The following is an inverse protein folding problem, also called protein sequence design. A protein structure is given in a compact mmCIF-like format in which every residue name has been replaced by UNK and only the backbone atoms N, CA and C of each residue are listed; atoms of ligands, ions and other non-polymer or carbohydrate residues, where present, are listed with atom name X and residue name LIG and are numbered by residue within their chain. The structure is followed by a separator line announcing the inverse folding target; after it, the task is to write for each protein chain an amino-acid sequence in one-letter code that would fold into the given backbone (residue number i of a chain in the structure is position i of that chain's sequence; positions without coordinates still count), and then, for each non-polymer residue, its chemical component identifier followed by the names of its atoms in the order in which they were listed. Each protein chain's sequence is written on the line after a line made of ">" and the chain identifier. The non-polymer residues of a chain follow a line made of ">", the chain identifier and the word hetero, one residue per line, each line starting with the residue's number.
data_IF_363177163042
#
_entry.id   IF_363177163042
#
_cell.length_a   1.000
_cell.length_b   1.000
_cell.length_c   1.000
_cell.angle_alpha   90.00
_cell.angle_beta   90.00
_cell.angle_gamma   90.00
#
_symmetry.space_group_name_H-M   'P 1'
#
loop_
_entity.id
_entity.type
_entity.pdbx_description
1 polymer ?
#
# COMPACT_ATOMS: atom_id res chain seq x y z
N UNK A 1 -25.48 3.33 -22.99
CA UNK A 1 -24.65 3.96 -22.17
C UNK A 1 -24.93 4.29 -20.41
N UNK A 2 -24.53 3.08 -19.41
CA UNK A 2 -24.99 3.31 -18.14
C UNK A 2 -24.13 4.30 -16.94
N UNK A 3 -24.49 4.57 -16.59
CA UNK A 3 -23.70 5.51 -15.22
C UNK A 3 -23.88 4.74 -13.80
N UNK A 4 -22.90 4.54 -13.02
CA UNK A 4 -23.47 3.81 -11.71
C UNK A 4 -23.18 4.34 -10.38
N UNK A 5 -23.97 4.20 -9.69
CA UNK A 5 -24.17 5.10 -8.41
C UNK A 5 -23.66 3.79 -7.16
N UNK A 6 -24.68 3.27 -7.22
CA UNK A 6 -24.87 2.28 -5.80
C UNK A 6 -25.11 0.57 -5.99
N UNK A 7 -24.51 0.07 -4.85
CA UNK A 7 -24.63 -1.35 -4.90
C UNK A 7 -24.96 -1.57 -3.71
N UNK A 8 -25.48 -2.79 -3.35
CA UNK A 8 -26.59 -3.52 -2.56
C UNK A 8 -26.97 -5.21 -2.57
N UNK A 9 -27.02 -6.11 -2.07
CA UNK A 9 -27.82 -6.94 -2.10
C UNK A 9 -27.94 -7.79 -3.65
N UNK A 10 -26.55 -7.70 -4.32
CA UNK A 10 -26.42 -7.78 -5.59
C UNK A 10 -27.15 -7.08 -6.67
N UNK A 11 -27.97 -5.65 -6.23
CA UNK A 11 -28.26 -5.41 -7.27
C UNK A 11 -27.06 -4.23 -7.15
N UNK A 12 -27.34 -3.29 -8.37
CA UNK A 12 -26.42 -2.34 -9.04
C UNK A 12 -27.55 -1.58 -9.61
N UNK A 13 -27.27 -0.16 -8.79
CA UNK A 13 -27.98 0.80 -9.15
C UNK A 13 -27.40 2.16 -10.43
N UNK A 14 -27.98 1.94 -11.25
CA UNK A 14 -27.33 3.25 -12.15
C UNK A 14 -28.36 4.09 -13.15
N UNK A 15 -28.10 5.01 -14.41
CA UNK A 15 -28.81 5.46 -15.41
C UNK A 15 -28.13 5.11 -16.44
N UNK A 16 -29.42 4.96 -17.36
CA UNK A 16 -28.73 4.37 -18.76
C UNK A 16 -29.31 5.81 -19.82
N UNK A 17 -28.14 6.28 -20.58
CA UNK A 17 -28.58 7.19 -21.29
C UNK A 17 -28.83 6.91 -22.44
N UNK A 18 -30.19 7.65 -22.85
CA UNK A 18 -30.43 7.41 -24.09
C UNK A 18 -29.50 7.99 -25.55
N UNK A 19 -29.97 7.65 -26.35
CA UNK A 19 -29.36 8.67 -27.60
C UNK A 19 -29.86 9.94 -28.08
N UNK A 20 -28.67 11.44 -27.89
CA UNK A 20 -29.38 12.26 -28.39
C UNK A 20 -29.92 13.04 -27.70
N UNK A 21 -30.11 13.01 -26.00
CA UNK A 21 -31.09 13.83 -24.98
C UNK A 21 -30.55 13.87 -23.93
N UNK A 22 -30.34 14.49 -22.96
CA UNK A 22 -29.80 14.85 -21.46
C UNK A 22 -28.53 14.17 -21.12
N UNK A 23 -27.78 15.21 -20.05
CA UNK A 23 -26.26 14.49 -19.49
C UNK A 23 -27.47 13.43 -18.70
N UNK A 24 -28.57 13.68 -18.11
CA UNK A 24 -28.90 12.35 -16.87
C UNK A 24 -29.91 11.31 -17.82
N UNK A 25 -29.26 10.11 -17.75
CA UNK A 25 -30.37 8.97 -18.32
C UNK A 25 -31.81 8.59 -17.37
N UNK A 26 -32.15 7.28 -17.94
CA UNK A 26 -33.25 6.90 -16.90
C UNK A 26 -32.38 5.78 -16.01
N UNK A 27 -33.37 6.14 -14.81
CA UNK A 27 -32.93 4.93 -13.86
C UNK A 27 -32.55 3.70 -13.66
N UNK A 28 -31.74 2.75 -13.13
CA UNK A 28 -32.05 1.38 -13.70
C UNK A 28 -30.92 0.41 -12.60
N UNK A 29 -31.55 -0.47 -12.44
CA UNK A 29 -31.01 -1.48 -11.29
C UNK A 29 -30.74 -2.76 -12.42
N UNK A 30 -29.76 -3.35 -12.57
CA UNK A 30 -29.03 -4.30 -12.97
C UNK A 30 -28.64 -5.60 -11.55
N UNK A 31 -29.48 -6.51 -12.23
CA UNK A 31 -29.50 -7.76 -10.97
C UNK A 31 -28.31 -8.94 -11.66
N UNK A 32 -27.24 -8.67 -10.50
CA UNK A 32 -25.97 -9.39 -10.60
C UNK A 32 -25.97 -10.90 -11.38
N UNK A 33 -27.37 -11.26 -10.19
CA UNK A 33 -27.34 -12.71 -10.36
C UNK A 33 -27.77 -13.19 -11.39
N UNK A 34 -29.10 -12.86 -11.97
CA UNK A 34 -29.53 -12.88 -13.01
C UNK A 34 -28.70 -12.47 -14.90
N UNK A 35 -28.07 -11.06 -14.52
CA UNK A 35 -27.54 -10.59 -15.13
C UNK A 35 -28.63 -9.67 -16.19
N UNK A 36 -29.64 -9.79 -15.57
CA UNK A 36 -30.42 -8.47 -15.91
C UNK A 36 -30.54 -6.98 -15.58
N UNK A 37 -31.05 -6.63 -16.42
CA UNK A 37 -30.95 -4.52 -17.05
C UNK A 37 -32.31 -4.43 -16.62
N UNK A 38 -32.64 -3.76 -15.64
CA UNK A 38 -34.12 -3.04 -16.12
C UNK A 38 -34.39 -1.52 -15.93
N UNK A 39 -35.06 -1.07 -16.47
CA UNK A 39 -34.81 0.50 -16.36
C UNK A 39 -36.30 1.22 -15.77
N UNK A 40 -36.02 1.81 -14.48
CA UNK A 40 -37.33 2.11 -13.64
C UNK A 40 -38.16 2.98 -13.97
N UNK A 41 -37.82 3.97 -15.75
CA UNK A 41 -38.33 4.99 -15.77
C UNK A 41 -38.36 6.18 -15.11
N UNK A 42 -39.24 7.27 -15.14
CA UNK A 42 -39.32 8.50 -14.61
C UNK A 42 -40.85 8.96 -13.51
N UNK A 43 -40.66 9.71 -13.03
CA UNK A 43 -41.84 10.41 -12.38
C UNK A 43 -42.53 10.96 -13.52
N UNK A 44 -44.06 11.30 -13.76
CA UNK A 44 -45.07 11.72 -14.30
C UNK A 44 -44.30 13.11 -14.61
N UNK A 45 -44.14 13.76 -16.21
CA UNK A 45 -43.59 15.26 -16.07
C UNK A 45 -41.78 15.03 -16.28
N UNK A 46 -41.46 14.18 -15.61
CA UNK A 46 -40.08 14.14 -15.80
C UNK A 46 -39.40 13.40 -16.80
N UNK A 47 -38.08 14.46 -17.40
CA UNK A 47 -37.61 13.86 -18.36
C UNK A 47 -36.63 12.47 -18.17
N UNK A 48 -35.82 12.92 -17.06
CA UNK A 48 -34.70 11.66 -16.67
C UNK A 48 -34.21 11.24 -15.34
N UNK A 49 -33.83 10.54 -14.75
CA UNK A 49 -34.31 9.65 -13.62
C UNK A 49 -32.56 9.23 -13.18
N UNK A 50 -32.15 9.39 -12.01
CA UNK A 50 -31.07 8.44 -11.99
C UNK A 50 -31.49 7.73 -10.02
N UNK A 51 -31.00 6.48 -10.40
CA UNK A 51 -31.52 5.68 -8.69
C UNK A 51 -30.00 5.87 -8.18
N UNK A 52 -30.18 6.32 -6.37
CA UNK A 52 -29.06 6.76 -6.03
C UNK A 52 -28.63 5.74 -4.31
N UNK A 53 -30.20 4.79 -4.07
CA UNK A 53 -30.32 3.84 -2.50
C UNK A 53 -30.79 3.03 -3.28
N UNK A 54 -30.88 2.00 -2.41
CA UNK A 54 -31.91 0.73 -2.36
C UNK A 54 -31.43 -0.31 -1.08
N UNK A 55 -33.00 -0.61 -0.49
CA UNK A 55 -32.95 -1.38 0.40
C UNK A 55 -34.19 -2.34 0.71
N UNK A 56 -33.80 -3.99 0.24
CA UNK A 56 -34.09 -4.91 -0.21
C UNK A 56 -35.19 -4.39 -1.35
N UNK A 57 -35.99 -4.16 -1.31
CA UNK A 57 -36.82 -4.12 -2.73
C UNK A 57 -37.32 -2.71 -3.26
N UNK A 58 -36.95 -2.18 -2.10
CA UNK A 58 -37.54 -0.31 -2.44
C UNK A 58 -35.88 0.23 -2.78
N UNK A 59 -35.91 0.64 -3.81
CA UNK A 59 -35.00 1.67 -4.76
C UNK A 59 -35.63 3.50 -4.79
N UNK A 60 -34.28 4.12 -4.47
CA UNK A 60 -34.26 5.36 -4.49
C UNK A 60 -33.64 6.18 -5.29
N UNK A 61 -33.98 7.51 -5.59
CA UNK A 61 -33.06 7.81 -6.75
C UNK A 61 -33.85 9.63 -7.17
N UNK A 62 -33.71 10.56 -8.06
CA UNK A 62 -34.04 11.63 -8.39
C UNK A 62 -34.59 11.74 -9.90
N UNK A 63 -35.87 12.35 -9.56
CA UNK A 63 -36.10 12.35 -11.32
C UNK A 63 -35.79 14.29 -11.56
N UNK A 64 -35.33 14.58 -12.83
CA UNK A 64 -35.84 15.65 -13.39
C UNK A 64 -36.35 16.17 -14.67
N UNK A 65 -36.71 17.45 -14.29
CA UNK A 65 -37.52 17.97 -15.30
C UNK A 65 -36.80 18.44 -16.57
N UNK A 66 -37.67 19.03 -17.24
CA UNK A 66 -36.74 20.26 -18.60
C UNK A 66 -35.63 20.83 -17.90
N UNK A 67 -35.82 21.33 -17.03
CA UNK A 67 -35.53 22.66 -16.06
C UNK A 67 -34.59 22.00 -15.48
N UNK A 68 -34.26 20.70 -15.40
CA UNK A 68 -33.47 19.89 -14.04
C UNK A 68 -33.39 20.75 -12.69
N UNK A 69 -34.96 20.46 -12.73
CA UNK A 69 -35.26 20.58 -11.29
C UNK A 69 -35.56 19.50 -10.96
N UNK A 70 -35.30 18.88 -9.28
CA UNK A 70 -34.79 18.02 -9.05
C UNK A 70 -35.76 17.68 -7.95
N UNK A 71 -36.76 16.26 -8.35
CA UNK A 71 -37.84 15.68 -7.64
C UNK A 71 -37.78 14.25 -7.13
N UNK A 72 -37.25 14.27 -6.23
CA UNK A 72 -36.86 12.47 -5.05
C UNK A 72 -37.75 11.86 -5.58
N UNK A 73 -37.58 10.25 -5.84
CA UNK A 73 -38.61 9.24 -5.74
C UNK A 73 -38.03 7.98 -5.07
N UNK A 74 -39.27 7.08 -4.62
CA UNK A 74 -39.31 5.82 -4.51
C UNK A 74 -39.95 4.88 -5.45
N UNK A 75 -38.93 3.56 -5.76
CA UNK A 75 -39.77 2.57 -6.49
C UNK A 75 -39.71 1.94 -5.85
N UNK A 76 -40.97 0.98 -5.98
CA UNK A 76 -40.76 -0.49 -5.44
C UNK A 76 -40.56 -1.43 -6.61
N UNK A 77 -39.57 -2.22 -6.17
CA UNK A 77 -39.65 -3.20 -7.68
C UNK A 77 -40.15 -4.46 -7.96
N UNK A 78 -41.48 -4.98 -6.42
CA UNK A 78 -42.30 -5.41 -6.52
C UNK A 78 -43.60 -5.02 -7.52
N UNK A 79 -44.04 -4.06 -7.61
CA UNK A 79 -45.36 -3.26 -8.08
C UNK A 79 -44.92 -2.37 -9.01
N UNK A 80 -43.83 -2.04 -9.25
CA UNK A 80 -43.04 -1.45 -10.64
C UNK A 80 -43.73 -0.03 -10.52
N UNK A 81 -43.99 0.25 -8.95
CA UNK A 81 -44.35 1.82 -8.69
C UNK A 81 -43.67 2.45 -8.96
N UNK A 82 -43.45 4.01 -9.28
CA UNK A 82 -42.83 4.88 -8.76
C UNK A 82 -43.35 6.13 -8.01
N UNK A 83 -42.85 6.82 -6.97
CA UNK A 83 -43.32 7.76 -6.39
C UNK A 83 -42.73 8.78 -6.02
N UNK A 84 -43.08 9.99 -5.62
CA UNK A 84 -42.20 11.36 -5.47
C UNK A 84 -42.10 11.41 -3.70
N UNK A 85 -40.97 11.50 -3.26
CA UNK A 85 -40.89 11.95 -1.61
C UNK A 85 -42.25 12.81 -1.27
N UNK A 86 -41.98 13.30 0.09
CA UNK A 86 -43.69 13.92 -0.34
C UNK A 86 -42.57 14.79 1.22
N UNK A 87 -43.29 16.46 1.45
CA UNK A 87 -43.49 17.88 2.72
C UNK A 87 -41.94 18.26 1.41
N UNK A 88 -41.31 18.54 2.66
CA UNK A 88 -40.10 20.26 2.41
C UNK A 88 -38.95 19.73 1.49
N UNK A 89 -38.81 17.84 1.26
CA UNK A 89 -37.94 17.46 0.48
C UNK A 89 -38.05 17.13 -0.87
N UNK A 90 -39.64 17.52 -1.35
CA UNK A 90 -40.42 17.09 -2.43
C UNK A 90 -39.59 18.04 -3.68
N UNK A 91 -39.35 19.26 -3.47
CA UNK A 91 -39.12 19.84 -5.05
C UNK A 91 -37.38 20.47 -5.17
N UNK A 92 -36.94 19.55 -3.63
CA UNK A 92 -35.07 19.86 -4.09
C UNK A 92 -34.72 19.15 -3.27
N UNK A 93 -35.06 17.98 -2.76
CA UNK A 93 -34.42 17.00 -2.21
C UNK A 93 -33.14 16.38 -3.17
N UNK A 94 -31.97 15.86 -2.77
CA UNK A 94 -31.42 14.69 -3.54
C UNK A 94 -30.61 13.67 -2.46
N UNK A 95 -31.25 12.69 -3.10
CA UNK A 95 -31.53 11.38 -1.79
C UNK A 95 -29.76 10.87 -2.60
N UNK A 96 -29.01 10.54 -0.70
CA UNK A 96 -27.99 9.79 -0.76
C UNK A 96 -27.79 8.82 -0.81
N UNK A 97 -28.78 8.08 0.01
CA UNK A 97 -29.18 6.32 0.47
C UNK A 97 -30.41 5.92 1.05
N UNK A 98 -30.46 4.87 1.22
CA UNK A 98 -31.44 4.32 2.06
C UNK A 98 -31.06 3.09 2.75
N UNK A 99 -32.12 3.12 4.16
CA UNK A 99 -31.51 1.83 4.92
C UNK A 99 -32.96 0.98 5.90
N UNK A 100 -33.19 0.40 4.90
CA UNK A 100 -34.79 -0.07 5.56
C UNK A 100 -35.78 1.16 5.33
N UNK A 101 -37.07 1.57 6.12
CA UNK A 101 -37.50 2.81 5.49
C UNK A 101 -37.11 3.97 5.86
N UNK A 102 -35.75 4.61 5.88
CA UNK A 102 -34.86 6.15 6.48
C UNK A 102 -34.03 5.81 5.16
N UNK A 103 -34.63 7.33 4.41
CA UNK A 103 -33.62 7.80 3.54
C UNK A 103 -33.66 9.04 3.82
N UNK A 104 -31.82 9.21 3.53
CA UNK A 104 -31.17 10.37 3.48
C UNK A 104 -30.73 10.96 2.54
N UNK A 105 -30.43 12.08 2.97
CA UNK A 105 -29.89 13.25 1.68
C UNK A 105 -29.78 14.32 1.87
N UNK A 106 -29.68 15.37 0.85
CA UNK A 106 -30.09 16.84 0.99
C UNK A 106 -30.62 17.58 0.51
N UNK A 107 -31.32 18.84 0.57
CA UNK A 107 -31.60 19.87 0.28
C UNK A 107 -30.97 21.12 0.31
N UNK A 108 -31.10 21.69 -0.96
CA UNK A 108 -30.69 22.94 -1.10
C UNK A 108 -31.85 24.31 -0.58
N UNK A 109 -31.85 25.21 0.95
CA UNK A 109 -32.54 26.05 1.67
C UNK A 109 -31.23 27.54 2.12
N UNK A 110 -31.92 28.06 1.68
CA UNK A 110 -31.28 29.71 1.75
C UNK A 110 -29.54 29.46 1.10
N UNK A 111 -29.42 29.09 -0.03
CA UNK A 111 -27.68 28.51 -0.22
C UNK A 111 -27.09 28.27 0.49
N UNK A 112 -27.96 27.15 1.16
CA UNK A 112 -27.23 25.97 2.33
C UNK A 112 -27.47 24.63 2.16
N UNK A 113 -26.65 23.29 2.13
CA UNK A 113 -27.10 22.69 2.00
C UNK A 113 -27.52 21.60 3.06
N UNK A 114 -28.93 21.55 3.49
CA UNK A 114 -29.26 20.84 4.05
C UNK A 114 -29.52 19.61 4.66
N UNK A 115 -28.52 18.45 5.26
CA UNK A 115 -28.98 17.13 5.25
C UNK A 115 -30.45 16.75 5.70
N UNK A 116 -31.04 15.40 5.67
CA UNK A 116 -32.02 15.55 6.05
C UNK A 116 -32.12 13.70 5.87
N UNK A 117 -33.12 13.43 7.13
CA UNK A 117 -34.28 11.81 7.09
C UNK A 117 -34.98 12.10 6.76
N UNK A 118 -35.76 11.19 6.00
CA UNK A 118 -37.33 11.01 5.75
C UNK A 118 -37.57 9.41 5.82
N UNK A 119 -38.59 9.35 6.93
CA UNK A 119 -39.02 8.19 7.11
C UNK A 119 -40.32 7.93 6.18
N UNK A 120 -40.08 6.45 5.50
CA UNK A 120 -41.27 5.93 4.31
C UNK A 120 -42.35 5.94 4.82
N UNK A 121 -42.36 5.48 5.91
CA UNK A 121 -43.67 5.00 6.66
C UNK A 121 -44.48 6.00 7.36
N UNK A 122 -44.00 7.24 7.87
CA UNK A 122 -45.04 8.24 8.22
C UNK A 122 -44.73 9.94 7.16
N UNK A 123 -44.12 9.58 6.04
CA UNK A 123 -43.94 10.32 5.17
C UNK A 123 -42.92 11.78 5.88
N UNK A 124 -42.60 11.60 7.32
CA UNK A 124 -41.75 13.07 8.02
C UNK A 124 -40.65 13.35 7.61
N UNK A 125 -39.76 14.88 7.61
CA UNK A 125 -38.80 15.17 7.30
C UNK A 125 -37.97 15.34 8.72
N UNK A 126 -36.66 14.94 8.97
CA UNK A 126 -35.87 14.93 10.18
C UNK A 126 -34.95 15.90 9.30
N UNK A 127 -34.12 17.24 10.03
CA UNK A 127 -33.05 17.87 9.47
C UNK A 127 -31.76 16.91 10.74
N UNK A 128 -30.91 16.78 9.87
CA UNK A 128 -29.32 16.18 9.84
C UNK A 128 -28.55 17.79 10.70
N UNK A 129 -28.21 18.35 12.14
CA UNK A 129 -27.32 19.35 12.58
C UNK A 129 -26.03 19.12 11.96
N UNK A 130 -25.79 20.25 11.60
CA UNK A 130 -24.19 20.61 11.22
C UNK A 130 -23.50 20.57 12.22
N UNK A 131 -22.18 19.87 12.37
CA UNK A 131 -20.87 20.24 12.85
C UNK A 131 -20.25 21.50 13.11
N UNK A 132 -20.14 22.10 14.76
CA UNK A 132 -19.92 23.35 15.30
C UNK A 132 -18.89 23.69 14.27
N UNK A 133 -19.36 25.03 13.68
CA UNK A 133 -18.75 25.65 12.49
C UNK A 133 -18.53 25.65 11.03
N UNK A 134 -19.55 24.16 11.03
CA UNK A 134 -20.22 23.93 8.97
C UNK A 134 -21.51 24.56 9.31
N UNK A 135 -21.42 25.29 7.90
CA UNK A 135 -22.77 25.56 7.20
C UNK A 135 -23.50 24.78 7.41
N UNK A 136 -23.04 23.25 6.44
CA UNK A 136 -23.70 22.25 5.13
C UNK A 136 -23.35 21.19 6.52
N UNK A 137 -24.80 20.23 5.77
CA UNK A 137 -24.33 18.97 6.00
C UNK A 137 -24.53 17.96 5.03
N UNK A 138 -24.13 17.26 4.49
CA UNK A 138 -23.80 16.25 3.22
C UNK A 138 -23.91 15.02 3.32
N UNK A 139 -25.25 14.18 3.63
CA UNK A 139 -24.66 12.59 4.15
C UNK A 139 -24.52 11.45 3.19
N UNK A 140 -24.13 10.89 3.07
CA UNK A 140 -23.57 10.02 2.29
C UNK A 140 -23.70 8.50 2.16
N UNK A 141 -23.94 8.37 3.44
CA UNK A 141 -24.68 6.87 3.56
C UNK A 141 -25.36 6.95 4.49
N UNK A 142 -26.24 5.87 4.96
CA UNK A 142 -27.13 5.21 6.17
C UNK A 142 -26.91 4.08 6.52
N UNK A 143 -26.95 3.67 8.08
CA UNK A 143 -27.08 1.89 8.18
C UNK A 143 -27.25 1.65 9.51
N UNK A 144 -28.30 1.46 9.77
CA UNK A 144 -29.34 1.38 10.91
C UNK A 144 -30.22 2.52 11.05
N UNK A 145 -29.32 3.18 12.41
CA UNK A 145 -29.54 4.40 12.99
C UNK A 145 -28.64 5.30 12.71
N UNK A 146 -27.94 4.85 12.01
CA UNK A 146 -26.39 5.84 11.70
C UNK A 146 -25.94 6.27 10.57
N UNK A 147 -26.20 7.53 10.46
CA UNK A 147 -26.01 8.39 8.95
C UNK A 147 -24.22 8.90 9.20
N UNK A 148 -23.61 8.87 8.27
CA UNK A 148 -22.36 9.30 8.06
C UNK A 148 -22.18 10.38 7.16
N UNK A 149 -21.72 11.36 7.08
CA UNK A 149 -21.23 11.92 5.65
C UNK A 149 -20.06 13.55 6.21
N UNK A 150 -20.19 14.75 5.49
CA UNK A 150 -19.65 15.78 5.31
C UNK A 150 -20.36 16.67 5.95
N UNK A 151 -19.40 17.76 7.02
CA UNK A 151 -19.90 18.71 7.56
C UNK A 151 -18.79 19.84 7.52
N UNK A 152 -18.14 20.15 6.74
CA UNK A 152 -16.64 20.52 6.69
C UNK A 152 -15.30 19.68 7.21
N UNK A 153 -16.14 18.34 8.34
CA UNK A 153 -15.22 17.28 8.29
C UNK A 153 -16.11 16.19 8.09
N UNK A 154 -15.49 14.74 8.38
CA UNK A 154 -16.29 13.76 8.51
C UNK A 154 -17.05 13.41 9.76
N UNK A 155 -18.68 13.39 9.55
CA UNK A 155 -19.23 13.33 10.49
C UNK A 155 -20.50 11.91 10.50
N UNK A 156 -20.25 11.46 11.93
CA UNK A 156 -21.79 10.25 12.13
C UNK A 156 -22.77 11.12 12.91
N UNK A 157 -23.84 10.66 12.63
CA UNK A 157 -25.29 10.82 13.02
C UNK A 157 -26.42 9.94 13.89
N UNK A 158 -26.47 9.48 14.91
CA UNK A 158 -27.35 8.87 15.41
C UNK A 158 -28.74 9.20 15.61
N UNK A 159 -29.46 8.27 14.43
CA UNK A 159 -30.80 9.07 14.49
C UNK A 159 -31.69 8.65 15.61
N UNK A 160 -31.76 7.24 16.22
CA UNK A 160 -32.47 7.02 17.78
C UNK A 160 -31.87 8.13 18.71
N UNK A 161 -30.51 8.43 18.98
CA UNK A 161 -30.02 9.37 20.35
C UNK A 161 -30.00 10.45 19.73
N UNK A 162 -29.99 11.19 18.36
CA UNK A 162 -30.05 12.44 18.35
C UNK A 162 -28.45 13.06 18.48
N UNK A 163 -27.87 11.72 18.24
CA UNK A 163 -25.94 12.12 18.90
C UNK A 163 -25.23 12.08 17.82
N UNK A 164 -24.43 13.82 17.48
CA UNK A 164 -23.46 14.10 16.65
C UNK A 164 -22.30 14.21 16.76
N UNK A 165 -21.43 13.24 16.05
CA UNK A 165 -19.80 12.76 15.95
C UNK A 165 -18.87 13.28 14.90
N UNK A 166 -18.23 13.90 15.54
CA UNK A 166 -17.32 14.48 14.51
C UNK A 166 -15.98 13.24 14.55
N UNK A 167 -15.96 12.62 13.39
CA UNK A 167 -15.01 11.99 12.77
C UNK A 167 -13.34 12.22 12.89
N UNK A 168 -13.05 13.29 13.11
CA UNK A 168 -12.11 14.11 13.35
C UNK A 168 -11.01 14.07 11.72
N UNK A 169 -9.92 14.06 11.44
CA UNK A 169 -9.44 14.89 9.92
C UNK A 169 -7.71 14.01 10.63
N UNK A 170 -7.12 13.87 9.60
CA UNK A 170 -5.48 13.34 9.61
C UNK A 170 -4.65 14.93 10.07
N UNK A 171 -3.45 14.35 10.72
CA UNK A 171 -2.20 15.39 11.11
C UNK A 171 -2.26 16.07 9.58
N UNK A 172 -2.17 17.61 9.96
CA UNK A 172 -2.11 18.57 8.95
C UNK A 172 -3.10 18.58 7.77
N UNK A 173 -4.41 18.09 7.48
CA UNK A 173 -5.43 17.88 6.77
C UNK A 173 -6.02 18.97 7.47
N UNK A 174 -7.01 19.96 6.52
CA UNK A 174 -8.11 20.32 6.79
C UNK A 174 -9.36 20.24 6.71
N UNK A 175 -9.91 19.29 5.91
CA UNK A 175 -10.95 18.68 5.72
C UNK A 175 -11.10 17.15 5.73
N UNK A 176 -12.52 16.37 5.58
CA UNK A 176 -12.52 15.28 5.67
C UNK A 176 -14.08 15.11 5.28
N UNK A 177 -14.09 13.86 4.45
CA UNK A 177 -15.37 13.10 4.61
C UNK A 177 -15.51 11.25 5.40
N UNK A 178 -16.45 11.03 5.36
CA UNK A 178 -16.78 9.63 5.41
C UNK A 178 -17.68 9.53 4.25
N UNK A 179 -17.31 8.37 3.28
CA UNK A 179 -18.09 8.17 2.14
C UNK A 179 -18.56 6.29 2.03
N UNK A 180 -18.17 5.51 3.24
CA UNK A 180 -18.76 4.70 3.56
C UNK A 180 -18.93 4.10 4.96
N UNK A 181 -19.91 3.27 5.55
CA UNK A 181 -19.93 2.60 6.37
C UNK A 181 -20.40 1.24 6.61
N UNK A 182 -19.59 0.17 7.43
CA UNK A 182 -20.33 -1.18 7.92
C UNK A 182 -19.73 -1.18 9.55
N UNK A 183 -21.12 -1.53 9.64
CA UNK A 183 -21.14 -1.48 11.23
C UNK A 183 -20.53 -0.04 11.97
N UNK A 184 -19.49 -0.35 12.79
CA UNK A 184 -18.77 0.67 13.48
C UNK A 184 -17.77 1.42 12.40
N UNK A 185 -17.19 0.59 11.29
CA UNK A 185 -16.12 0.88 10.88
C UNK A 185 -16.93 2.06 9.91
N UNK A 186 -15.85 3.00 9.47
CA UNK A 186 -16.20 4.25 8.40
C UNK A 186 -14.92 4.39 7.62
N UNK A 187 -14.96 4.43 6.52
CA UNK A 187 -14.28 5.11 5.82
C UNK A 187 -14.25 6.36 5.02
N UNK A 188 -13.51 6.94 4.63
CA UNK A 188 -13.38 8.60 4.21
C UNK A 188 -12.20 8.46 3.29
N UNK A 189 -12.01 9.81 3.10
CA UNK A 189 -11.01 10.67 2.95
C UNK A 189 -11.02 11.99 3.39
N UNK A 190 -9.73 12.05 3.98
CA UNK A 190 -9.10 12.99 4.17
C UNK A 190 -7.96 13.86 3.72
N UNK A 191 -8.03 15.38 3.76
CA UNK A 191 -7.32 16.46 2.76
C UNK A 191 -8.11 17.33 2.42
N UNK A 192 -6.95 18.54 1.49
CA UNK A 192 -7.70 19.42 0.19
C UNK A 192 -7.66 19.11 -0.74
N UNK A 193 -7.95 19.78 -1.79
CA UNK A 193 -7.70 19.35 -3.13
C UNK A 193 -6.43 18.82 -4.04
N UNK A 194 -5.13 19.14 -3.18
CA UNK A 194 -3.66 18.49 -3.94
C UNK A 194 -3.55 17.44 -3.10
N UNK A 195 -3.61 17.49 -1.44
CA UNK A 195 -2.93 16.18 -0.93
C UNK A 195 -4.79 15.24 -0.32
N UNK A 196 -5.05 14.41 -0.69
CA UNK A 196 -6.19 13.61 -0.55
C UNK A 196 -5.74 12.13 0.03
N UNK A 197 -5.95 11.78 1.35
CA UNK A 197 -5.69 10.22 1.79
C UNK A 197 -6.88 9.52 1.89
N UNK A 198 -7.05 8.08 1.52
CA UNK A 198 -8.13 7.09 1.76
C UNK A 198 -7.52 6.92 3.80
N UNK A 199 -8.99 6.96 4.17
CA UNK A 199 -8.65 6.81 5.74
C UNK A 199 -9.95 5.83 6.30
N UNK A 200 -9.40 5.23 7.38
CA UNK A 200 -9.86 4.38 7.94
C UNK A 200 -10.60 4.42 9.73
N UNK A 201 -11.50 4.88 10.19
CA UNK A 201 -11.83 5.20 11.72
C UNK A 201 -13.02 4.23 12.10
N UNK A 202 -13.49 4.68 12.90
CA UNK A 202 -14.54 4.16 14.37
C UNK A 202 -15.52 4.85 14.27
N UNK A 203 -17.02 4.58 14.45
CA UNK A 203 -17.72 5.89 14.86
C UNK A 203 -17.54 6.34 16.23
N UNK A 204 -17.07 6.16 17.28
CA UNK A 204 -15.93 6.38 18.57
C UNK A 204 -14.83 6.91 18.56
N UNK A 205 -14.12 7.14 17.48
CA UNK A 205 -12.57 7.89 17.27
C UNK A 205 -12.61 9.05 16.50
N UNK A 206 -12.34 10.37 16.90
CA UNK A 206 -12.02 12.18 16.26
C UNK A 206 -10.56 11.70 15.37
N UNK A 207 -9.74 10.29 15.28
CA UNK A 207 -8.60 10.34 14.99
C UNK A 207 -8.81 9.16 13.73
N UNK A 208 -9.09 9.36 12.41
CA UNK A 208 -8.87 8.48 11.55
C UNK A 208 -7.53 8.20 11.27
N UNK A 209 -7.05 7.06 10.70
CA UNK A 209 -5.78 6.88 10.22
C UNK A 209 -5.71 6.58 8.74
N UNK A 210 -4.36 6.91 7.89
CA UNK A 210 -4.44 6.39 6.61
C UNK A 210 -4.22 4.86 6.37
N UNK A 211 -4.78 4.58 5.13
CA UNK A 211 -4.92 2.94 5.23
C UNK A 211 -3.81 2.69 4.52
N UNK A 212 -2.83 1.22 5.60
CA UNK A 212 -1.63 1.03 5.40
C UNK A 212 -1.36 0.25 3.58
N UNK A 213 -0.10 0.61 3.13
CA UNK A 213 -0.03 0.28 1.85
C UNK A 213 -0.25 1.14 0.56
N UNK A 214 -1.31 2.51 0.99
CA UNK A 214 -1.14 3.35 -0.29
C UNK A 214 -0.36 4.18 -0.08
N UNK A 215 0.00 4.93 -1.30
CA UNK A 215 0.53 6.24 -1.23
C UNK A 215 0.56 7.23 -0.63
N UNK A 216 1.58 7.48 0.40
CA UNK A 216 1.18 8.63 0.67
C UNK A 216 1.02 10.12 0.01
N UNK A 217 1.60 10.23 -1.13
CA UNK A 217 1.63 11.67 -2.42
C UNK A 217 1.01 11.61 -2.85
N UNK A 218 0.01 10.51 -3.37
CA UNK A 218 -1.32 10.36 -4.30
C UNK A 218 -2.34 10.19 -3.76
N UNK A 219 -3.18 11.33 -4.88
CA UNK A 219 -4.81 11.10 -4.22
C UNK A 219 -5.27 9.78 -4.15
N UNK A 220 -5.78 9.62 -3.21
CA UNK A 220 -6.37 8.20 -3.19
C UNK A 220 -8.25 8.48 -2.34
N UNK A 221 -9.29 8.01 -3.04
CA UNK A 221 -10.66 7.83 -2.51
C UNK A 221 -10.66 6.17 -1.66
N UNK A 222 -11.16 5.98 -1.02
CA UNK A 222 -12.07 4.87 -0.16
C UNK A 222 -13.44 5.16 -0.71
N UNK A 223 -14.30 4.35 -1.52
CA UNK A 223 -15.35 4.13 -1.66
C UNK A 223 -15.83 2.95 -1.22
N UNK A 224 -16.93 2.10 -1.76
CA UNK A 224 -17.99 0.81 -1.25
C UNK A 224 -17.50 -0.14 -0.18
N UNK A 225 -17.99 -0.26 0.47
CA UNK A 225 -17.71 -1.17 2.21
C UNK A 225 -18.41 -2.09 1.76
N UNK A 226 -18.15 -3.64 2.40
CA UNK A 226 -18.77 -4.57 2.97
C UNK A 226 -18.29 -5.10 4.15
N UNK A 227 -19.24 -6.28 4.76
CA UNK A 227 -18.58 -6.77 5.83
C UNK A 227 -17.12 -7.35 5.94
N UNK A 228 -17.00 -7.02 4.96
CA UNK A 228 -15.47 -8.11 4.85
C UNK A 228 -14.12 -6.87 4.26
N UNK A 229 -14.79 -6.25 3.40
CA UNK A 229 -13.75 -5.51 2.11
C UNK A 229 -13.96 -4.02 2.40
N UNK A 230 -12.74 -3.17 2.40
CA UNK A 230 -12.99 -1.85 1.66
C UNK A 230 -12.37 -1.67 0.50
N UNK A 231 -12.87 -0.45 -0.52
CA UNK A 231 -12.68 -0.28 -1.71
C UNK A 231 -12.41 0.87 -2.09
N UNK A 232 -11.56 1.51 -3.41
CA UNK A 232 -11.07 2.17 -3.87
C UNK A 232 -10.10 2.43 -4.82
N UNK A 233 -9.74 3.75 -5.18
CA UNK A 233 -8.90 4.11 -6.65
C UNK A 233 -7.74 5.17 -5.73
N UNK A 234 -6.50 4.63 -6.44
CA UNK A 234 -5.46 5.95 -6.78
C UNK A 234 -5.20 6.61 -7.79
N UNK A 235 -5.75 8.03 -8.37
CA UNK A 235 -4.57 8.39 -9.07
C UNK A 235 -6.05 8.36 -9.84
N UNK A 236 -7.29 7.89 -9.59
CA UNK A 236 -8.62 7.50 -10.24
C UNK A 236 -8.40 6.54 -11.14
N UNK A 237 -7.38 5.60 -11.19
CA UNK A 237 -6.57 4.89 -12.33
C UNK A 237 -6.45 3.69 -11.82
N UNK A 238 -5.63 3.52 -10.40
CA UNK A 238 -5.56 2.18 -9.62
C UNK A 238 -6.52 1.49 -8.72
N UNK A 239 -6.91 0.77 -9.10
CA UNK A 239 -8.82 -0.04 -7.97
C UNK A 239 -7.77 -0.98 -6.94
N UNK A 240 -7.72 -0.64 -5.84
CA UNK A 240 -7.77 -1.48 -4.56
C UNK A 240 -8.73 -1.81 -3.64
N UNK A 241 -8.31 -3.23 -3.20
CA UNK A 241 -8.76 -3.32 -1.84
C UNK A 241 -8.04 -3.51 -0.59
N UNK A 242 -9.10 -3.57 0.72
CA UNK A 242 -8.42 -3.60 1.81
C UNK A 242 -9.35 -4.52 2.81
N UNK A 243 -8.70 -5.66 3.44
CA UNK A 243 -9.99 -6.48 4.13
C UNK A 243 -9.68 -5.38 5.68
N UNK A 244 -10.95 -4.97 5.74
CA UNK A 244 -11.32 -4.99 7.56
C UNK A 244 -10.97 -5.18 8.46
N UNK A 245 -10.34 -6.41 8.55
CA UNK A 245 -10.00 -7.39 9.74
C UNK A 245 -8.58 -7.10 10.01
N UNK A 246 -7.49 -7.05 8.61
CA UNK A 246 -5.88 -6.29 8.72
C UNK A 246 -5.80 -5.43 8.29
N UNK A 247 -6.08 -4.22 7.71
CA UNK A 247 -5.78 -3.13 7.41
C UNK A 247 -4.86 -3.13 5.61
N UNK A 248 -4.88 -4.33 5.53
CA UNK A 248 -4.43 -4.95 4.53
C UNK A 248 -4.46 -4.39 3.18
N UNK A 249 -3.90 -3.79 2.21
CA UNK A 249 -4.06 -3.03 0.79
C UNK A 249 -4.03 -4.05 0.01
N UNK A 250 -4.64 -4.43 -0.99
CA UNK A 250 -4.24 -5.32 -2.88
C UNK A 250 -4.56 -4.22 -3.55
N UNK A 251 -3.87 -4.07 -4.21
CA UNK A 251 -4.23 -3.99 -5.52
C UNK A 251 -4.39 -4.93 -6.46
N UNK A 252 -5.48 -3.85 -7.10
CA UNK A 252 -6.78 -4.73 -8.02
C UNK A 252 -6.03 -4.59 -9.60
N UNK A 253 -5.62 -5.64 -9.90
CA UNK A 253 -5.44 -5.33 -11.78
C UNK A 253 -6.87 -5.37 -12.08
N UNK A 254 -6.81 -4.29 -13.45
CA UNK A 254 -8.09 -3.96 -14.26
C UNK A 254 -7.82 -5.59 -14.88
N UNK A 255 -9.16 -5.88 -15.64
CA UNK A 255 -9.11 -6.41 -17.03
C UNK A 255 -8.54 -6.14 -18.18
N UNK A 256 -7.59 -6.83 -18.90
CA UNK A 256 -7.38 -6.75 -19.70
C UNK A 256 -7.85 -5.75 -21.22
N UNK A 257 -7.98 -4.55 -21.37
CA UNK A 257 -8.34 -3.53 -21.79
C UNK A 257 -9.41 -2.72 -21.43
N UNK A 258 -9.41 -3.30 -19.84
CA UNK A 258 -10.12 -2.02 -19.18
C UNK A 258 -8.74 -0.90 -18.17
N UNK A 259 -7.62 -0.12 -18.57
CA UNK A 259 -7.23 0.84 -18.11
C UNK A 259 -7.60 1.61 -17.29
N UNK A 260 -7.35 1.72 -16.38
CA UNK A 260 -8.46 2.90 -15.40
C UNK A 260 -9.55 2.59 -14.89
N UNK A 261 -9.97 1.60 -14.68
CA UNK A 261 -11.13 1.02 -14.06
C UNK A 261 -11.80 2.09 -12.47
N UNK A 262 -13.04 2.42 -11.88
CA UNK A 262 -12.79 2.84 -10.64
C UNK A 262 -13.77 1.71 -10.14
N UNK A 263 -13.96 1.32 -9.07
CA UNK A 263 -14.28 0.11 -8.31
C UNK A 263 -15.81 1.38 -7.83
N UNK A 264 -17.28 0.60 -8.38
CA UNK A 264 -18.31 1.40 -7.50
C UNK A 264 -19.11 0.35 -6.92
N UNK A 265 -18.44 -0.68 -6.72
CA UNK A 265 -19.62 -1.56 -5.87
C UNK A 265 -19.07 -2.90 -5.44
N UNK A 266 -18.77 -3.90 -4.53
CA UNK A 266 -18.39 -5.31 -4.24
C UNK A 266 -19.27 -6.12 -3.40
N UNK A 267 -19.65 -7.58 -3.97
CA UNK A 267 -20.15 -8.34 -3.52
C UNK A 267 -19.13 -9.91 -3.24
N UNK A 268 -19.26 -10.36 -1.52
CA UNK A 268 -17.54 -10.65 -1.09
C UNK A 268 -16.93 -10.99 -1.95
N UNK A 269 -16.80 -11.43 -3.13
CA UNK A 269 -15.61 -11.46 -3.63
C UNK A 269 -15.36 -10.69 -5.35
N UNK A 270 -16.88 -10.37 -5.63
CA UNK A 270 -17.15 -10.02 -6.83
C UNK A 270 -17.21 -8.78 -6.79
N UNK A 271 -16.62 -7.86 -8.16
CA UNK A 271 -16.32 -5.97 -8.03
C UNK A 271 -17.34 -5.50 -9.21
N UNK A 272 -17.92 -5.05 -8.64
CA UNK A 272 -18.40 -3.78 -9.90
C UNK A 272 -17.70 -3.06 -10.57
N UNK A 273 -16.99 -2.53 -11.69
CA UNK A 273 -16.17 -1.44 -12.03
C UNK A 273 -16.54 -0.64 -13.36
N UNK A 274 -16.45 0.25 -13.61
CA UNK A 274 -17.00 1.27 -14.54
C UNK A 274 -15.59 2.42 -15.17
N UNK A 275 -15.50 1.68 -16.30
CA UNK A 275 -14.23 2.92 -17.20
C UNK A 275 -14.05 4.37 -16.05
N UNK A 276 -12.51 4.66 -16.58
CA UNK A 276 -12.66 6.37 -15.67
C UNK A 276 -13.53 7.43 -16.39
N UNK A 277 -13.34 7.69 -17.53
CA UNK A 277 -14.65 8.37 -18.52
C UNK A 277 -15.96 7.44 -18.03
N UNK A 278 -16.33 7.78 -17.20
CA UNK A 278 -17.74 7.75 -17.03
C UNK A 278 -19.20 7.65 -17.95
N UNK A 279 -18.35 7.92 -19.07
CA UNK A 279 -19.58 7.92 -20.38
C UNK A 279 -19.61 6.44 -21.14
N UNK A 280 -20.47 5.73 -20.59
CA UNK A 280 -21.27 4.71 -21.47
C UNK A 280 -20.58 3.62 -21.20
N UNK A 281 -20.71 2.30 -20.20
CA UNK A 281 -20.59 1.12 -20.59
C UNK A 281 -21.95 0.69 -20.85
N UNK A 282 -22.25 -0.37 -21.62
CA UNK A 282 -23.75 -1.30 -22.40
C UNK A 282 -23.87 -2.12 -21.33
N UNK A 283 -22.61 -2.78 -20.53
CA UNK A 283 -22.47 -4.24 -19.31
C UNK A 283 -21.39 -3.54 -18.32
N UNK A 284 -21.81 -3.64 -17.01
CA UNK A 284 -21.06 -3.55 -16.03
C UNK A 284 -19.78 -4.78 -16.48
N UNK A 285 -18.45 -4.19 -16.16
CA UNK A 285 -17.23 -5.06 -16.08
C UNK A 285 -17.27 -5.70 -14.32
N UNK A 286 -18.15 -7.05 -14.60
CA UNK A 286 -17.85 -7.44 -13.22
C UNK A 286 -16.38 -8.52 -13.06
N UNK A 287 -15.74 -8.41 -11.98
CA UNK A 287 -15.05 -9.53 -11.80
C UNK A 287 -14.81 -10.01 -10.60
N UNK A 288 -14.47 -11.64 -10.42
CA UNK A 288 -14.61 -11.88 -9.28
C UNK A 288 -13.19 -11.35 -9.24
N UNK A 289 -12.63 -11.02 -7.79
CA UNK A 289 -11.04 -10.81 -7.01
C UNK A 289 -10.64 -11.96 -6.97
N UNK A 290 -9.32 -12.06 -8.28
CA UNK A 290 -8.72 -12.83 -8.90
C UNK A 290 -7.70 -13.84 -7.54
N UNK A 291 -8.08 -15.31 -7.31
CA UNK A 291 -7.51 -15.65 -6.18
C UNK A 291 -6.02 -15.46 -6.27
N UNK A 292 -5.25 -15.09 -5.05
CA UNK A 292 -4.11 -14.70 -5.06
C UNK A 292 -3.08 -15.85 -4.96
N UNK A 293 -2.15 -15.52 -4.60
CA UNK A 293 -1.07 -16.60 -4.42
C UNK A 293 -0.79 -16.44 -2.85
N UNK A 294 -0.91 -17.25 -2.30
CA UNK A 294 -1.13 -17.57 -0.62
C UNK A 294 1.23 -16.79 -0.42
N UNK A 295 1.02 -15.66 -0.07
CA UNK A 295 2.47 -15.23 0.66
C UNK A 295 2.87 -16.01 2.20
N UNK A 296 3.72 -16.45 1.79
CA UNK A 296 4.67 -16.57 3.36
C UNK A 296 6.20 -15.81 3.19
N UNK A 297 6.12 -14.88 4.66
CA UNK A 297 7.42 -14.55 4.80
C UNK A 297 8.76 -14.95 4.53
N UNK A 298 9.68 -15.23 3.80
CA UNK A 298 10.65 -15.57 3.18
C UNK A 298 12.22 -14.98 4.72
N UNK A 299 12.42 -16.27 4.49
CA UNK A 299 13.65 -16.10 5.71
C UNK A 299 15.07 -16.27 4.86
N UNK A 300 16.13 -15.65 5.85
CA UNK A 300 17.78 -15.51 5.00
C UNK A 300 18.52 -16.29 5.94
N UNK A 301 19.44 -17.59 5.44
CA UNK A 301 20.33 -17.85 6.25
C UNK A 301 21.55 -17.76 5.75
N UNK A 302 22.76 -18.37 6.53
CA UNK A 302 23.99 -17.73 6.02
C UNK A 302 24.57 -16.59 6.83
N UNK A 303 26.13 -16.62 7.11
CA UNK A 303 26.67 -15.52 7.63
C UNK A 303 26.87 -14.32 7.22
N UNK A 304 26.19 -12.93 7.57
CA UNK A 304 26.21 -11.93 6.98
C UNK A 304 27.74 -11.74 7.01
N UNK A 305 28.35 -11.67 6.31
CA UNK A 305 29.85 -11.90 6.23
C UNK A 305 30.47 -11.14 4.55
N UNK A 306 31.22 -10.50 4.47
CA UNK A 306 31.80 -10.26 3.30
C UNK A 306 32.53 -11.42 3.13
N UNK A 307 32.30 -11.56 1.79
CA UNK A 307 33.09 -13.12 1.24
C UNK A 307 32.08 -14.31 1.61
N UNK A 308 31.38 -14.13 2.00
CA UNK A 308 30.53 -15.31 2.68
C UNK A 308 28.61 -15.27 1.73
N UNK A 309 28.30 -16.23 1.81
CA UNK A 309 26.85 -16.57 0.84
C UNK A 309 25.63 -16.76 1.60
N UNK A 310 24.88 -15.72 1.97
CA UNK A 310 23.55 -15.86 1.97
C UNK A 310 22.42 -16.90 1.13
N UNK A 311 21.95 -17.45 1.90
CA UNK A 311 20.57 -17.87 0.60
C UNK A 311 19.38 -17.85 1.47
N UNK A 312 17.89 -17.37 0.26
CA UNK A 312 16.75 -17.25 0.56
C UNK A 312 16.34 -18.33 0.63
N UNK A 313 15.19 -19.02 1.95
CA UNK A 313 13.96 -20.03 1.84
C UNK A 313 12.45 -19.12 1.75
N UNK A 314 12.24 -19.19 0.36
CA UNK A 314 11.07 -18.49 0.28
C UNK A 314 9.30 -19.06 1.22
N UNK A 315 9.88 -20.71 2.00
CA UNK A 315 8.57 -20.70 2.49
C UNK A 315 7.66 -21.90 1.74
N UNK A 316 6.56 -22.28 2.15
CA UNK A 316 5.97 -23.04 1.61
C UNK A 316 4.56 -21.60 0.63
N UNK A 317 4.64 -21.64 -0.54
CA UNK A 317 3.84 -20.63 -1.27
C UNK A 317 2.50 -21.92 -1.69
N UNK A 318 1.14 -21.46 -1.30
CA UNK A 318 0.16 -21.75 -2.04
C UNK A 318 -0.79 -21.06 -3.20
N UNK A 319 -1.36 -21.85 -3.84
CA UNK A 319 -1.45 -23.57 -3.89
C UNK A 319 -0.38 -24.50 -4.84
N UNK A 320 -0.75 -25.40 -4.49
CA UNK A 320 0.88 -26.07 -5.07
C UNK A 320 0.83 -25.46 -6.49
N UNK A 321 2.04 -25.64 -6.76
CA UNK A 321 2.78 -25.46 -8.15
C UNK A 321 3.08 -23.91 -8.41
N UNK A 322 2.97 -23.27 -7.38
CA UNK A 322 3.58 -21.92 -7.77
C UNK A 322 5.26 -21.53 -7.77
N UNK A 323 5.67 -20.89 -9.31
CA UNK A 323 6.56 -20.87 -9.15
C UNK A 323 7.07 -19.26 -8.57
N UNK A 324 8.10 -19.10 -8.22
CA UNK A 324 8.96 -17.96 -7.04
C UNK A 324 10.03 -17.42 -7.77
N UNK A 325 10.35 -16.24 -7.82
CA UNK A 325 11.70 -15.43 -7.93
C UNK A 325 11.97 -14.72 -6.84
N UNK A 326 13.40 -14.25 -6.55
CA UNK A 326 13.91 -13.77 -5.73
C UNK A 326 14.37 -12.35 -6.58
N UNK A 327 14.40 -11.55 -5.25
CA UNK A 327 15.41 -9.85 -5.70
C UNK A 327 15.81 -9.32 -4.53
N UNK A 328 17.26 -9.14 -4.22
CA UNK A 328 18.00 -9.16 -3.18
C UNK A 328 18.32 -7.54 -2.84
N UNK A 329 18.59 -7.27 -1.89
CA UNK A 329 17.94 -5.59 -1.59
C UNK A 329 19.16 -5.39 -0.54
N UNK A 330 20.01 -3.89 -0.75
CA UNK A 330 21.06 -3.79 0.62
C UNK A 330 20.48 -2.42 1.04
N UNK A 331 20.58 -2.09 2.20
CA UNK A 331 19.49 -1.24 2.55
C UNK A 331 18.38 -0.71 2.20
N UNK A 332 17.38 -1.70 1.65
CA UNK A 332 16.64 -1.33 1.10
C UNK A 332 16.31 -1.05 -0.54
N UNK A 333 17.68 -0.57 -1.11
CA UNK A 333 17.64 -0.68 -2.32
C UNK A 333 17.97 -2.04 -2.93
N UNK A 334 17.12 -1.75 -4.29
CA UNK A 334 17.49 -3.62 -4.97
C UNK A 334 18.86 -3.17 -5.67
N UNK A 335 19.08 -4.61 -5.49
CA UNK A 335 20.69 -4.83 -6.14
C UNK A 335 20.29 -5.42 -7.67
N UNK A 336 21.08 -4.77 -8.56
CA UNK A 336 20.86 -5.01 -10.19
C UNK A 336 21.20 -6.60 -10.11
N UNK A 337 20.26 -7.47 -11.46
CA UNK A 337 20.76 -8.55 -11.23
C UNK A 337 20.75 -9.59 -10.29
N UNK A 338 20.63 -9.48 -9.01
CA UNK A 338 20.48 -9.98 -8.09
C UNK A 338 19.14 -11.22 -7.48
N UNK A 339 19.01 -11.85 -8.47
CA UNK A 339 18.01 -12.66 -8.63
C UNK A 339 18.27 -13.99 -8.46
N UNK A 340 18.91 -14.73 -8.08
CA UNK A 340 19.55 -15.75 -7.77
C UNK A 340 19.04 -16.06 -6.02
N UNK A 341 18.37 -17.35 -5.79
CA UNK A 341 18.19 -17.81 -4.39
C UNK A 341 19.53 -17.82 -3.67
N UNK A 342 20.22 -17.47 -4.14
CA UNK A 342 21.85 -17.04 -3.10
C UNK A 342 22.44 -16.35 -3.64
N UNK A 343 23.06 -15.63 -2.51
CA UNK A 343 23.69 -14.12 -2.93
C UNK A 343 24.80 -14.04 -2.40
N UNK A 344 25.87 -14.33 -2.89
CA UNK A 344 27.88 -13.99 -2.90
C UNK A 344 27.71 -12.39 -1.92
N UNK A 345 28.11 -12.07 -0.51
CA UNK A 345 28.50 -10.80 -0.08
C UNK A 345 29.82 -10.21 -0.72
N UNK A 346 29.89 -9.15 -1.37
CA UNK A 346 31.43 -8.25 -1.52
C UNK A 346 31.26 -7.41 -0.89
N UNK A 347 32.22 -6.46 -0.79
CA UNK A 347 32.76 -5.61 -0.32
C UNK A 347 31.85 -4.31 -0.17
N UNK A 348 31.17 -3.84 -1.19
CA UNK A 348 30.38 -3.05 -1.35
C UNK A 348 28.78 -3.41 -0.47
N UNK A 349 28.74 -4.19 -0.09
CA UNK A 349 27.87 -4.64 0.97
C UNK A 349 28.35 -4.41 2.67
N UNK A 350 29.48 -4.33 2.88
CA UNK A 350 30.17 -4.42 3.96
C UNK A 350 29.51 -3.01 4.72
N UNK A 351 28.52 -3.40 5.99
CA UNK A 351 28.41 -2.26 6.77
C UNK A 351 26.87 -2.42 6.45
N UNK A 352 26.35 -2.76 5.81
CA UNK A 352 24.85 -2.90 5.02
C UNK A 352 23.46 -4.10 5.74
N UNK A 353 22.86 -3.55 5.35
CA UNK A 353 21.84 -4.79 5.80
C UNK A 353 21.34 -5.89 4.74
N UNK A 354 21.05 -6.93 4.30
CA UNK A 354 20.38 -7.47 3.29
C UNK A 354 19.24 -8.12 3.67
N UNK A 355 18.40 -7.69 2.78
CA UNK A 355 16.84 -8.84 2.89
C UNK A 355 16.84 -8.92 1.54
N UNK A 356 15.44 -9.82 1.01
CA UNK A 356 15.53 -10.43 -0.47
C UNK A 356 13.21 -10.72 -0.09
N UNK A 357 13.79 -10.18 -1.51
CA UNK A 357 11.80 -10.46 -1.93
C UNK A 357 11.93 -11.51 -2.84
N UNK A 358 10.81 -12.05 -2.55
CA UNK A 358 10.10 -13.24 -3.42
C UNK A 358 8.75 -12.90 -3.44
N UNK A 359 8.69 -13.12 -4.77
CA UNK A 359 7.39 -13.13 -5.56
C UNK A 359 6.74 -14.16 -6.28
N UNK A 360 5.73 -14.86 -6.28
CA UNK A 360 5.12 -15.99 -5.88
C UNK A 360 4.15 -16.08 -7.08
N UNK A 361 4.31 -16.27 -8.36
CA UNK A 361 3.50 -16.67 -9.79
C UNK A 361 2.75 -17.98 -9.81
N UNK A 362 1.24 -18.00 -10.05
CA UNK A 362 1.01 -19.20 -10.77
C UNK A 362 -0.18 -18.88 -11.94
N UNK A 363 0.06 -18.77 -13.32
CA UNK A 363 -1.29 -18.89 -14.30
C UNK A 363 -2.75 -18.88 -13.57
N UNK A 364 -3.38 -17.74 -14.07
CA UNK A 364 -4.69 -17.67 -13.49
C UNK A 364 -5.03 -16.68 -12.20
N UNK A 365 -3.90 -17.01 -11.48
CA UNK A 365 -3.99 -16.17 -9.86
C UNK A 365 -2.99 -15.11 -10.04
N UNK A 366 -3.66 -13.94 -9.10
CA UNK A 366 -2.40 -12.60 -8.93
C UNK A 366 -1.04 -13.04 -8.16
N UNK A 367 -0.23 -12.33 -8.69
CA UNK A 367 0.80 -12.73 -8.38
C UNK A 367 1.27 -11.86 -6.87
N UNK A 368 1.84 -12.71 -5.95
CA UNK A 368 2.18 -11.64 -4.81
C UNK A 368 3.65 -11.74 -4.10
N UNK A 369 4.12 -10.77 -3.52
CA UNK A 369 5.01 -10.80 -3.02
C UNK A 369 5.40 -10.31 -1.83
N UNK A 370 6.45 -11.07 -0.86
CA UNK A 370 6.85 -10.92 0.37
C UNK A 370 8.47 -10.61 0.76
N UNK A 371 9.03 -9.88 1.59
CA UNK A 371 10.43 -9.30 2.04
C UNK A 371 10.71 -10.20 3.11
N UNK A 372 11.67 -10.98 3.27
CA UNK A 372 12.34 -10.84 4.53
C UNK A 372 12.46 -9.86 5.44
N UNK A 373 12.87 -10.36 6.94
CA UNK A 373 13.73 -9.76 7.75
C UNK A 373 15.27 -9.07 7.40
N UNK A 374 15.40 -7.89 7.51
CA UNK A 374 16.66 -7.97 7.11
C UNK A 374 17.93 -8.45 7.96
N UNK A 375 18.63 -9.14 7.12
CA UNK A 375 19.96 -8.97 8.46
C UNK A 375 20.67 -8.98 9.29
N UNK A 376 21.42 -8.81 10.41
CA UNK A 376 22.45 -8.29 11.00
C UNK A 376 23.50 -7.21 9.69
N UNK A 377 23.59 -6.31 10.63
CA UNK A 377 25.09 -5.62 9.54
C UNK A 377 26.13 -6.38 8.82
N UNK A 378 26.34 -6.34 7.46
CA UNK A 378 27.10 -7.89 7.19
C UNK A 378 28.51 -7.22 7.87
N UNK A 379 29.47 -7.48 8.56
CA UNK A 379 30.35 -7.66 8.76
C UNK A 379 31.63 -7.59 7.69
N UNK A 380 32.99 -6.91 8.00
CA UNK A 380 33.72 -7.08 7.30
C UNK A 380 34.40 -8.67 7.11
N UNK A 381 35.04 -8.56 5.85
CA UNK A 381 35.63 -10.67 5.26
C UNK A 381 36.98 -10.71 6.53
N UNK A 382 37.60 -11.49 6.77
CA UNK A 382 38.90 -12.06 6.90
C UNK A 382 40.04 -12.17 6.56
N UNK A 383 41.24 -11.69 6.83
CA UNK A 383 42.57 -11.89 5.72
C UNK A 383 42.85 -13.22 6.44
N UNK A 384 43.52 -14.34 5.50
CA UNK A 384 44.42 -15.55 5.86
C UNK A 384 45.60 -15.43 5.53
N UNK A 385 46.80 -15.55 6.40
CA UNK A 385 48.30 -16.09 5.69
C UNK A 385 48.88 -16.85 6.70
N UNK A 386 50.05 -17.54 6.50
CA UNK A 386 50.88 -17.92 7.48
C UNK A 386 51.99 -17.15 7.94
N UNK A 387 52.74 -17.43 8.79
CA UNK A 387 53.41 -16.83 9.25
C UNK A 387 54.72 -16.78 8.75
N UNK A 388 55.32 -15.36 8.46
CA UNK A 388 56.08 -14.66 7.52
C UNK A 388 57.82 -15.59 8.00
N UNK A 389 58.23 -15.55 7.28
CA UNK A 389 59.73 -15.97 7.49
C UNK A 389 60.97 -15.55 7.01
N UNK A 390 62.10 -15.61 7.94
CA UNK A 390 63.45 -14.50 7.36
C UNK A 390 64.46 -15.49 7.39
N UNK A 391 65.22 -15.79 5.91
CA UNK A 391 66.68 -15.86 5.95
C UNK A 391 67.50 -15.39 5.61
N UNK A 392 68.88 -15.88 5.65
CA UNK A 392 69.98 -15.30 5.68
C UNK A 392 70.74 -15.17 7.42
N UNK A 393 71.91 -15.50 7.45
CA UNK A 393 72.70 -15.01 8.46
C UNK A 393 72.61 -13.93 9.15
N UNK A 394 72.37 -13.70 10.63
CA UNK A 394 72.35 -12.10 10.92
C UNK A 394 73.66 -12.09 11.57
N UNK A 395 74.03 -11.07 10.67
CA UNK A 395 75.90 -10.53 10.69
C UNK A 395 75.97 -9.55 9.94
N UNK A 396 76.56 -8.77 10.28
CA UNK A 396 76.88 -7.14 9.75
C UNK A 396 77.59 -7.76 8.18
N UNK A 397 76.55 -6.65 7.88
CA UNK A 397 77.19 -6.86 5.94
C UNK A 397 76.20 -7.72 5.48
N UNK A 398 75.88 -9.05 5.77
CA UNK A 398 75.03 -9.89 5.75
C UNK A 398 73.29 -9.20 5.34
N UNK A 399 72.61 -10.00 4.24
CA UNK A 399 71.32 -9.40 3.73
C UNK A 399 70.54 -10.67 4.45
N UNK A 400 69.66 -10.26 5.63
CA UNK A 400 68.11 -10.96 5.63
C UNK A 400 66.94 -10.85 4.92
N UNK A 401 66.31 -11.81 4.43
CA UNK A 401 65.11 -11.93 3.01
C UNK A 401 63.89 -12.45 3.95
N UNK A 402 62.75 -11.76 3.53
CA UNK A 402 61.80 -11.69 4.23
C UNK A 402 60.81 -12.54 3.15
N UNK A 403 60.70 -13.42 3.63
CA UNK A 403 59.65 -14.46 2.72
C UNK A 403 57.70 -14.48 3.90
N UNK A 404 57.13 -13.65 2.85
CA UNK A 404 55.61 -13.35 3.36
C UNK A 404 54.92 -14.16 3.40
N UNK A 405 54.65 -15.00 2.77
CA UNK A 405 53.76 -16.30 2.36
C UNK A 405 52.75 -16.19 1.47
N UNK A 406 51.64 -16.64 1.33
CA UNK A 406 50.11 -16.38 0.20
C UNK A 406 49.28 -15.70 1.32
N UNK A 407 48.60 -14.68 0.92
CA UNK A 407 47.59 -14.04 1.75
C UNK A 407 46.39 -14.53 0.86
N UNK A 408 45.31 -14.56 1.62
CA UNK A 408 43.77 -14.79 1.04
C UNK A 408 42.79 -13.78 1.43
N UNK A 409 41.91 -13.49 1.08
CA UNK A 409 41.36 -14.16 -0.75
C UNK A 409 42.68 -12.83 -1.51
N UNK A 410 42.68 -13.62 -2.57
CA UNK A 410 43.62 -12.69 -4.24
C UNK A 410 43.75 -11.18 -4.23
N UNK A 411 44.83 -10.30 -3.93
CA UNK A 411 44.68 -9.33 -4.31
C UNK A 411 44.67 -8.03 -2.73
N UNK A 412 45.61 -8.92 -1.36
CA UNK A 412 45.68 -8.33 -0.75
C UNK A 412 47.53 -7.32 -0.45
N UNK A 413 47.30 -6.46 -0.69
CA UNK A 413 47.91 -5.14 -0.30
C UNK A 413 48.63 -5.57 0.98
N UNK A 414 50.43 -5.75 0.70
CA UNK A 414 51.07 -6.20 1.71
C UNK A 414 51.88 -5.00 1.58
N UNK A 415 52.26 -4.88 2.83
CA UNK A 415 53.34 -3.82 3.30
C UNK A 415 54.02 -4.49 4.73
N UNK A 416 55.06 -4.13 4.56
CA UNK A 416 56.50 -4.41 6.16
C UNK A 416 57.17 -3.44 6.22
N UNK A 417 57.70 -3.99 7.25
CA UNK A 417 58.37 -2.75 8.61
C UNK A 417 59.36 -4.04 9.17
N UNK A 418 60.76 -3.34 9.67
CA UNK A 418 61.94 -4.31 10.19
C UNK A 418 61.87 -3.40 11.58
N UNK A 419 62.08 -4.68 12.69
CA UNK A 419 62.34 -4.38 14.02
C UNK A 419 63.54 -4.52 14.50
N UNK A 420 64.00 -3.94 15.52
CA UNK A 420 65.42 -4.24 16.40
C UNK A 420 64.67 -4.38 18.17
N UNK A 421 64.95 -5.58 18.26
CA UNK A 421 64.08 -5.95 19.89
C UNK A 421 63.19 -5.15 19.92
N UNK A 422 62.32 -5.31 19.07
CA UNK A 422 60.78 -4.79 18.74
C UNK A 422 60.67 -3.46 18.52
N UNK A 423 61.94 -2.75 18.58
CA UNK A 423 61.34 -1.28 18.41
C UNK A 423 61.76 -0.67 16.50
N UNK A 424 61.20 -0.13 15.94
CA UNK A 424 61.04 -0.04 14.53
C UNK A 424 62.14 0.40 13.91
N UNK A 425 62.78 -0.02 13.26
CA UNK A 425 63.90 0.42 11.95
C UNK A 425 63.04 1.67 10.69
N UNK A 426 63.21 2.87 10.95
CA UNK A 426 63.14 3.51 9.86
C UNK A 426 64.00 3.12 8.74
N UNK A 427 62.81 3.76 7.28
CA UNK A 427 63.27 3.34 5.91
C UNK A 427 63.81 2.17 6.07
N UNK A 428 63.63 1.48 6.27
CA UNK A 428 63.50 -0.34 5.63
C UNK A 428 62.21 -0.80 5.11
N UNK A 429 61.52 -0.55 4.32
CA UNK A 429 60.78 -0.83 3.75
C UNK A 429 60.33 -2.16 2.60
N UNK A 430 61.35 -2.66 2.43
CA UNK A 430 61.96 -3.67 1.60
C UNK A 430 61.88 -5.21 1.76
N UNK A 431 61.81 -6.13 0.87
CA UNK A 431 61.95 -7.59 1.21
C UNK A 431 62.82 -8.08 1.95
N UNK A 432 64.21 -7.11 1.68
CA UNK A 432 65.30 -7.31 1.69
C UNK A 432 65.78 -6.13 3.01
N UNK A 433 66.81 -6.63 3.93
CA UNK A 433 67.60 -5.51 5.18
C UNK A 433 69.09 -6.12 4.99
N UNK A 434 69.91 -5.06 4.64
CA UNK A 434 70.91 -5.63 5.14
C UNK A 434 71.70 -5.14 6.70
N UNK A 435 72.33 -6.13 7.28
CA UNK A 435 72.63 -6.34 8.82
C UNK A 435 73.39 -5.35 8.91
N UNK A 436 73.14 -3.90 9.87
CA UNK A 436 74.17 -2.97 9.65
C UNK A 436 75.09 -3.08 11.82
N UNK A 437 75.84 -2.26 11.70
CA UNK A 437 76.65 -2.42 13.03
C UNK A 437 76.27 -2.47 13.90
N UNK A 438 75.25 -1.52 13.92
CA UNK A 438 73.79 -1.22 14.81
C UNK A 438 72.64 -2.32 15.13
N UNK A 439 72.38 -3.48 14.59
CA UNK A 439 71.93 -4.58 14.99
C UNK A 439 73.34 -5.48 16.01
N UNK A 440 74.47 -5.38 16.14
CA UNK A 440 75.25 -6.30 16.57
C UNK A 440 74.75 -5.98 18.06
N UNK A 441 74.54 -7.60 18.50
CA UNK A 441 73.84 -8.24 19.47
C UNK A 441 72.11 -7.84 19.84
N UNK A 442 71.82 -7.22 19.29
CA UNK A 442 69.90 -7.53 18.78
C UNK A 442 69.83 -8.76 17.92
N UNK A 443 68.09 -8.65 18.44
CA UNK A 443 67.16 -9.48 17.34
C UNK A 443 66.43 -9.14 16.34
N UNK A 444 66.35 -9.20 15.12
CA UNK A 444 65.63 -8.42 14.02
C UNK A 444 64.74 -9.41 13.88
N UNK A 445 63.06 -8.47 13.75
CA UNK A 445 62.12 -9.69 13.43
C UNK A 445 61.42 -8.33 12.16
N UNK A 446 60.52 -8.79 11.64
CA UNK A 446 59.85 -8.03 10.31
C UNK A 446 58.16 -8.05 10.62
N UNK A 447 57.52 -7.31 10.81
CA UNK A 447 55.97 -7.34 10.19
C UNK A 447 55.81 -6.98 9.17
N UNK A 448 54.85 -7.80 8.47
CA UNK A 448 53.85 -7.96 7.67
C UNK A 448 52.40 -7.88 7.75
N UNK A 449 51.84 -6.76 7.27
CA UNK A 449 50.65 -5.94 7.31
C UNK A 449 50.20 -6.31 5.87
N UNK A 450 48.83 -7.22 5.69
CA UNK A 450 47.86 -7.13 4.80
C UNK A 450 46.60 -6.37 5.24
N UNK A 451 46.50 -5.21 3.90
CA UNK A 451 45.34 -4.60 3.73
C UNK A 451 44.35 -4.67 2.55
N UNK A 452 42.92 -4.85 2.87
CA UNK A 452 42.15 -4.64 1.52
C UNK A 452 41.20 -4.45 1.80
N UNK A 453 40.69 -3.73 0.90
CA UNK A 453 39.21 -2.57 1.35
C UNK A 453 37.82 -3.82 1.19
N UNK A 454 37.09 -3.46 2.28
CA UNK A 454 35.74 -4.46 2.90
C UNK A 454 36.77 -5.97 3.52
N UNK A 455 37.98 -5.82 4.43
CA UNK A 455 38.08 -6.82 5.46
C UNK A 455 39.24 -6.02 6.16
N UNK A 456 39.22 -7.09 7.80
CA UNK A 456 39.94 -6.59 8.27
C UNK A 456 41.44 -6.70 8.27
N UNK A 457 42.06 -5.57 8.71
CA UNK A 457 43.70 -5.78 8.70
C UNK A 457 44.19 -7.01 9.47
N UNK A 458 45.44 -7.36 8.91
CA UNK A 458 45.66 -8.36 9.70
C UNK A 458 47.37 -8.57 9.51
N UNK A 459 47.69 -8.61 10.76
CA UNK A 459 49.56 -8.38 11.10
C UNK A 459 49.56 -9.80 11.14
N UNK A 460 51.26 -10.11 10.78
CA UNK A 460 51.85 -11.38 10.67
C UNK A 460 53.32 -10.51 11.34
N UNK A 461 53.95 -11.39 12.47
CA UNK A 461 55.09 -11.61 12.89
C UNK A 461 56.10 -12.23 12.33
N UNK A 462 57.49 -12.34 11.87
CA UNK A 462 58.43 -13.18 11.97
C UNK A 462 58.91 -13.83 13.46
N UNK A 463 59.42 -15.23 13.22
CA UNK A 463 59.98 -15.67 14.46
C UNK A 463 61.09 -13.99 14.55
N UNK A 464 62.17 -14.54 15.66
CA UNK A 464 63.31 -13.42 15.78
C UNK A 464 64.37 -13.79 15.37
N UNK A 465 65.20 -13.40 14.59
CA UNK A 465 66.73 -13.92 14.53
C UNK A 465 67.42 -14.27 15.82
N UNK A 466 68.60 -15.26 15.71
CA UNK A 466 69.25 -15.07 16.65
C UNK A 466 70.10 -13.97 16.76
N UNK A 467 71.13 -13.61 17.46
CA UNK A 467 71.78 -12.05 18.37
C UNK A 467 72.43 -11.51 16.60
N UNK A 468 72.54 -10.64 16.24
CA UNK A 468 72.86 -9.90 15.64
C UNK A 468 75.13 -9.96 15.11
N UNK A 469 75.60 -10.87 14.90
CA UNK A 469 77.24 -10.73 15.08
C UNK A 469 77.90 -9.67 14.29
#
# INVERSE_FOLDING_TARGET
>A
MLNVGTYQEGLVLGSRMKAGYSPYGVAVVYDMASGELRELGTLPGQQSSMATGISGRIVTGVSYDENRENEPFVYDLDTGVMRPLTGQVRDSGSITDISGNRVVGYYSSDFEYRGFIYDLTTGTTQDIPALPGSKYTLPSQIEGDWVIGKSGRAFAYNVATKELRDLGVLPGHTSSAATAMYGTTVVGRSGGIEDQAATITTLGSKQPTRLPGLPSDLRSSAGPINASWIAGSVGYRTPWVASRKTGEVTYLQSPPGDDGLQVIGMDGDVIAGAPADLRAVDRLTLWERRPAVDRVTPSIGGTARVGSKLWAYAGPWGPEGVSVSYQWYRDGKAIAGATGRTRLLTTMDAKSRMSVEVTGRKAGLASQSATSTPTSRVALGVLRAPTPTLSGTPRVGSTLRLYRGAWSPRGVELSQRWYRDGRIIFGEFGPTRKVTSADRGHRITAKVTGRRFGYSNLVKTTAATTRAR
#
